data_IF_963701377738
#
_entry.id   IF_963701377738
#
_cell.length_a   1.000
_cell.length_b   1.000
_cell.length_c   1.000
_cell.angle_alpha   90.00
_cell.angle_beta   90.00
_cell.angle_gamma   90.00
#
_symmetry.space_group_name_H-M   'P 1'
#
loop_
_entity.id
_entity.type
_entity.pdbx_description
1 polymer ?
#
# COMPACT_ATOMS: atom_id res chain seq x y z
N UNK A 1 1.27 -12.99 8.21
CA UNK A 1 1.50 -11.22 8.45
C UNK A 1 3.35 -11.51 8.59
N UNK A 2 4.21 -10.77 8.36
CA UNK A 2 5.49 -11.02 8.81
C UNK A 2 6.01 -9.23 9.15
N UNK A 3 5.95 -9.02 10.30
CA UNK A 3 6.30 -7.60 10.63
C UNK A 3 8.05 -7.64 10.92
N UNK A 4 8.77 -6.59 11.16
CA UNK A 4 10.37 -6.37 11.48
C UNK A 4 10.41 -5.06 11.76
N UNK A 5 10.65 -4.77 12.87
CA UNK A 5 11.44 -3.71 13.02
C UNK A 5 12.59 -3.40 13.83
N UNK A 6 13.39 -2.35 13.31
CA UNK A 6 15.16 -2.66 13.73
C UNK A 6 14.71 -0.94 14.22
N UNK A 7 15.14 -0.72 15.16
CA UNK A 7 15.66 0.47 15.89
C UNK A 7 17.08 0.53 16.37
N UNK A 8 17.64 2.03 16.44
CA UNK A 8 19.27 2.25 16.98
C UNK A 8 18.96 4.05 17.05
N UNK A 9 19.03 3.84 18.86
CA UNK A 9 18.86 5.01 19.22
C UNK A 9 20.05 5.50 20.43
N UNK A 10 20.99 6.78 20.28
CA UNK A 10 22.06 6.97 21.20
C UNK A 10 21.95 8.11 21.20
N UNK A 11 23.03 8.89 21.98
CA UNK A 11 23.94 9.97 21.65
C UNK A 11 24.08 10.16 22.69
N UNK A 12 25.13 11.53 22.55
CA UNK A 12 26.27 12.02 23.44
C UNK A 12 25.59 13.47 24.23
N UNK A 13 26.69 14.16 25.33
CA UNK A 13 26.39 15.72 25.66
C UNK A 13 25.80 16.71 24.49
N UNK A 14 26.11 16.49 23.28
CA UNK A 14 25.55 17.09 22.51
C UNK A 14 24.61 17.02 21.22
N UNK A 15 24.36 15.64 20.96
CA UNK A 15 23.79 14.91 19.75
C UNK A 15 23.08 13.73 20.42
N UNK A 16 21.72 14.12 19.97
CA UNK A 16 20.89 12.50 19.93
C UNK A 16 20.74 12.06 18.69
N UNK A 17 20.67 11.38 18.59
CA UNK A 17 20.31 10.16 17.17
C UNK A 17 19.12 8.97 17.04
N UNK A 18 18.20 8.90 16.09
CA UNK A 18 17.45 7.89 16.29
C UNK A 18 17.11 7.47 14.95
N UNK A 19 17.73 6.35 14.54
CA UNK A 19 17.53 5.59 13.37
C UNK A 19 16.29 4.48 13.28
N UNK A 20 15.48 4.30 12.98
CA UNK A 20 14.29 2.87 12.14
C UNK A 20 13.88 3.07 11.17
N UNK A 21 13.70 1.46 10.96
CA UNK A 21 13.26 0.32 9.74
C UNK A 21 12.33 -0.10 10.59
N UNK A 22 11.11 -0.19 9.45
CA UNK A 22 9.64 -1.26 9.43
C UNK A 22 9.83 -1.80 8.05
N UNK A 23 9.78 -3.36 8.45
CA UNK A 23 8.96 -4.29 6.89
C UNK A 23 8.14 -4.41 7.57
N UNK A 24 7.00 -4.53 7.16
CA UNK A 24 5.40 -4.96 6.89
C UNK A 24 5.16 -5.67 5.64
N UNK A 25 5.05 -7.33 5.47
CA UNK A 25 4.33 -8.08 4.65
C UNK A 25 3.02 -8.85 5.30
N UNK A 26 1.91 -8.51 4.73
CA UNK A 26 0.31 -8.63 4.87
C UNK A 26 -0.66 -9.41 3.46
N UNK A 27 -0.30 -10.57 3.79
CA UNK A 27 -1.12 -11.62 2.51
C UNK A 27 -2.60 -10.74 3.10
N UNK A 28 -3.65 -10.55 2.70
CA UNK A 28 -4.79 -10.33 2.72
C UNK A 28 -6.26 -11.19 2.85
N UNK A 29 -7.38 -11.10 3.03
CA UNK A 29 -7.82 -12.65 3.54
C UNK A 29 -8.69 -12.21 2.13
N UNK A 30 -8.97 -11.85 0.99
CA UNK A 30 -9.55 -12.15 -0.12
C UNK A 30 -8.12 -12.35 -1.22
N UNK A 31 -8.04 -13.33 -2.16
CA UNK A 31 -6.90 -13.93 -3.16
C UNK A 31 -7.23 -12.82 -4.05
N UNK A 32 -5.84 -12.39 -4.02
CA UNK A 32 -4.58 -11.41 -4.67
C UNK A 32 -4.93 -10.09 -4.02
N UNK A 33 -5.30 -9.76 -2.62
CA UNK A 33 -4.92 -8.53 -1.86
C UNK A 33 -3.92 -9.12 -1.42
N UNK A 34 -2.98 -7.86 -0.92
CA UNK A 34 -1.75 -8.06 -0.56
C UNK A 34 -0.86 -6.49 -0.19
N UNK A 35 -0.27 -6.52 1.32
CA UNK A 35 0.36 -5.01 1.27
C UNK A 35 1.92 -5.63 1.89
N UNK A 36 2.70 -4.48 1.03
CA UNK A 36 4.42 -4.73 1.54
C UNK A 36 4.62 -3.45 1.97
N UNK A 37 5.01 -3.05 3.28
CA UNK A 37 5.60 -1.80 3.47
C UNK A 37 6.90 -1.41 4.01
N UNK A 38 7.55 -0.90 3.37
CA UNK A 38 8.99 -0.01 4.00
C UNK A 38 8.43 1.08 4.22
N UNK A 39 9.65 1.17 5.69
CA UNK A 39 9.22 2.76 6.33
C UNK A 39 11.25 2.59 6.77
N UNK A 40 11.48 4.08 6.84
CA UNK A 40 12.30 4.39 7.29
C UNK A 40 12.32 5.78 7.55
N UNK A 41 12.76 5.64 9.33
CA UNK A 41 12.75 6.69 10.14
C UNK A 41 13.79 7.50 10.59
N UNK A 42 14.58 8.95 10.47
CA UNK A 42 15.70 9.32 11.43
C UNK A 42 15.43 10.21 12.38
N UNK A 43 15.28 10.71 13.39
CA UNK A 43 15.46 11.87 14.26
C UNK A 43 16.89 11.97 14.58
N UNK A 44 17.75 13.36 14.44
CA UNK A 44 18.96 13.97 14.76
C UNK A 44 18.70 14.82 15.36
N UNK A 45 18.97 15.50 16.96
CA UNK A 45 18.68 16.81 17.45
C UNK A 45 20.52 16.86 17.95
N UNK A 46 21.34 18.21 17.75
CA UNK A 46 22.53 18.39 18.08
C UNK A 46 22.32 19.87 18.37
N UNK A 47 23.16 20.18 19.34
CA UNK A 47 23.45 21.25 20.05
C UNK A 47 25.19 21.40 19.73
N UNK A 48 24.90 22.37 18.72
CA UNK A 48 26.16 22.79 17.84
C UNK A 48 27.12 23.31 18.32
N UNK A 49 26.50 24.52 19.19
CA UNK A 49 26.92 25.63 20.44
C UNK A 49 26.58 25.51 21.56
N UNK A 50 26.78 26.15 22.45
CA UNK A 50 25.67 26.75 23.93
C UNK A 50 24.46 27.47 23.41
N UNK A 51 24.66 28.33 22.01
CA UNK A 51 23.62 29.16 21.22
C UNK A 51 23.02 29.07 20.05
N UNK A 52 23.26 27.41 19.30
CA UNK A 52 22.90 26.64 17.94
C UNK A 52 22.64 25.80 18.49
N UNK A 53 21.23 25.11 17.89
CA UNK A 53 20.76 23.76 18.13
C UNK A 53 20.01 23.75 16.63
N UNK A 54 20.19 22.41 16.03
CA UNK A 54 20.14 22.14 15.41
C UNK A 54 19.30 20.45 15.22
N UNK A 55 18.26 20.79 14.16
CA UNK A 55 17.55 19.21 14.21
C UNK A 55 17.27 19.05 13.02
N UNK A 56 16.63 17.58 12.82
CA UNK A 56 16.73 17.04 11.91
C UNK A 56 15.39 15.96 11.84
N UNK A 57 14.18 15.89 11.67
CA UNK A 57 13.22 14.76 11.52
C UNK A 57 13.01 14.12 9.60
N UNK A 58 13.07 13.16 9.68
CA UNK A 58 12.91 12.79 8.31
C UNK A 58 12.40 11.50 8.28
N UNK A 59 10.92 10.73 7.91
CA UNK A 59 10.24 10.01 7.18
C UNK A 59 10.12 9.63 5.70
N UNK A 60 10.83 8.37 5.38
CA UNK A 60 10.54 7.92 4.22
C UNK A 60 9.57 6.61 4.17
N UNK A 61 8.55 6.37 3.33
CA UNK A 61 7.47 5.19 3.19
C UNK A 61 7.72 4.87 1.72
N UNK A 62 7.74 3.38 1.74
CA UNK A 62 7.41 3.16 0.43
C UNK A 62 6.39 1.41 0.52
N UNK A 63 5.17 1.77 -0.53
CA UNK A 63 4.26 1.15 -0.21
C UNK A 63 3.93 -0.11 -1.30
N UNK A 64 3.39 -1.02 -1.67
CA UNK A 64 3.21 -1.48 -2.55
C UNK A 64 2.11 -2.50 -1.97
N UNK A 65 0.92 -2.44 -2.84
CA UNK A 65 -0.77 -2.92 -2.52
C UNK A 65 -1.28 -3.37 -3.71
N UNK A 66 -1.79 -4.61 -3.75
CA UNK A 66 -2.61 -5.36 -4.63
C UNK A 66 -4.01 -5.08 -3.93
N UNK A 67 -5.09 -5.11 -4.14
CA UNK A 67 -6.47 -4.96 -3.92
C UNK A 67 -7.22 -6.10 -5.26
N UNK A 68 -7.78 -6.56 -4.52
CA UNK A 68 -8.74 -7.77 -5.10
C UNK A 68 -10.00 -6.46 -5.70
N UNK A 69 -10.11 -6.74 -6.57
CA UNK A 69 -11.42 -5.68 -7.20
C UNK A 69 -12.48 -6.01 -6.31
N UNK A 70 -12.75 -5.21 -5.35
CA UNK A 70 -14.08 -4.79 -4.69
C UNK A 70 -14.77 -3.83 -4.86
N UNK A 71 -14.28 -3.00 -6.20
CA UNK A 71 -14.69 -1.02 -5.73
C UNK A 71 -14.63 -1.05 -7.38
N UNK A 72 -15.50 -1.69 -8.10
CA UNK A 72 -16.19 -0.56 -9.42
C UNK A 72 -17.27 0.12 -9.38
N UNK A 73 -16.40 1.73 -8.43
CA UNK A 73 -17.52 3.13 -8.62
C UNK A 73 -19.20 2.79 -8.23
N UNK A 74 -19.41 2.49 -7.84
CA UNK A 74 -20.81 2.36 -7.60
C UNK A 74 -21.45 1.96 -6.38
N UNK A 75 -20.61 2.03 -5.28
CA UNK A 75 -21.34 1.07 -3.89
C UNK A 75 -22.38 -0.19 -3.91
N UNK A 76 -22.25 -0.92 -4.97
CA UNK A 76 -23.25 -1.89 -5.00
C UNK A 76 -22.42 -3.00 -5.13
N UNK A 77 -23.40 -4.40 -4.56
CA UNK A 77 -23.01 -5.57 -4.55
C UNK A 77 -23.25 -6.58 -5.17
N UNK A 78 -22.18 -6.12 -6.76
CA UNK A 78 -22.07 -6.82 -7.90
C UNK A 78 -22.04 -8.48 -7.47
N UNK A 79 -22.41 -9.22 -8.71
CA UNK A 79 -21.68 -10.76 -9.02
C UNK A 79 -20.42 -10.59 -9.42
N UNK A 80 -19.77 -9.75 -9.34
CA UNK A 80 -18.66 -9.26 -10.18
C UNK A 80 -17.38 -9.24 -8.36
N UNK A 81 -18.11 -8.79 -7.44
CA UNK A 81 -17.14 -8.70 -6.15
C UNK A 81 -17.31 -9.88 -5.57
N UNK A 82 -15.83 -10.88 -5.25
CA UNK A 82 -15.80 -12.02 -4.81
C UNK A 82 -16.03 -12.17 -3.71
N UNK A 83 -16.75 -10.99 -2.77
CA UNK A 83 -17.42 -11.70 -1.30
C UNK A 83 -18.56 -11.56 -1.77
N UNK A 84 -19.68 -11.31 -2.61
CA UNK A 84 -20.50 -11.20 -2.94
C UNK A 84 -20.97 -12.45 -3.82
N UNK A 85 -20.04 -12.73 -4.67
CA UNK A 85 -20.09 -13.49 -5.74
C UNK A 85 -20.08 -15.36 -4.84
N UNK A 86 -19.33 -15.17 -3.60
CA UNK A 86 -18.84 -16.21 -2.63
C UNK A 86 -19.99 -16.34 -1.58
N UNK A 87 -20.95 -15.42 -1.45
CA UNK A 87 -22.19 -15.46 -0.89
C UNK A 87 -24.04 -16.16 -1.15
N UNK A 88 -23.56 -15.36 -2.74
CA UNK A 88 -24.78 -16.16 -3.17
C UNK A 88 -24.28 -17.44 -4.59
N UNK A 89 -23.11 -17.86 -4.56
CA UNK A 89 -22.80 -19.50 -5.13
C UNK A 89 -23.24 -20.12 -4.01
N UNK A 90 -24.25 -21.30 -4.73
CA UNK A 90 -24.68 -22.60 -4.08
C UNK A 90 -23.30 -23.17 -3.21
N UNK A 91 -23.51 -23.54 -2.26
CA UNK A 91 -21.70 -24.53 -1.71
C UNK A 91 -21.19 -26.00 -2.60
N UNK A 92 -22.87 -26.54 -3.28
CA UNK A 92 -22.33 -27.39 -4.53
C UNK A 92 -21.93 -27.04 -5.83
N UNK A 93 -21.92 -25.52 -6.05
CA UNK A 93 -21.47 -25.45 -7.23
C UNK A 93 -19.66 -25.73 -7.52
N UNK A 94 -19.39 -26.30 -8.44
CA UNK A 94 -18.20 -26.44 -8.29
C UNK A 94 -17.20 -25.03 -9.32
N UNK A 95 -15.75 -25.03 -8.18
CA UNK A 95 -15.36 -24.20 -9.12
C UNK A 95 -14.71 -24.51 -10.88
N UNK A 96 -14.14 -26.15 -10.68
CA UNK A 96 -13.38 -26.32 -11.73
C UNK A 96 -14.26 -27.03 -12.90
N UNK A 97 -14.24 -27.34 -13.43
CA UNK A 97 -14.26 -28.19 -14.91
C UNK A 97 -14.24 -29.35 -14.44
N UNK A 98 -14.43 -30.94 -15.13
CA UNK A 98 -14.26 -32.18 -15.14
C UNK A 98 -12.27 -32.36 -15.47
N UNK A 99 -12.04 -31.37 -16.39
CA UNK A 99 -10.15 -31.20 -16.64
C UNK A 99 -9.63 -30.73 -15.93
N UNK A 100 -10.47 -30.30 -15.12
CA UNK A 100 -9.54 -29.06 -13.64
C UNK A 100 -9.45 -27.82 -14.51
N UNK A 101 -9.93 -27.24 -15.24
CA UNK A 101 -9.67 -25.38 -15.66
C UNK A 101 -11.05 -24.69 -14.50
N UNK A 102 -10.49 -23.67 -13.94
CA UNK A 102 -11.17 -22.61 -13.43
C UNK A 102 -12.90 -22.17 -14.44
N UNK A 103 -13.28 -22.12 -13.71
CA UNK A 103 -15.09 -22.21 -14.07
C UNK A 103 -15.11 -20.52 -14.02
N UNK A 104 -15.27 -19.79 -14.91
CA UNK A 104 -15.37 -18.12 -14.84
C UNK A 104 -16.53 -18.00 -14.97
N UNK A 105 -17.53 -18.10 -14.81
CA UNK A 105 -18.94 -17.80 -14.38
C UNK A 105 -19.67 -19.14 -13.90
N UNK A 106 -20.99 -18.88 -13.15
CA UNK A 106 -21.64 -20.00 -12.77
C UNK A 106 -23.16 -19.66 -13.41
N UNK A 107 -23.34 -20.61 -14.06
CA UNK A 107 -24.80 -19.99 -15.25
C UNK A 107 -25.78 -20.49 -13.92
N UNK A 108 -26.32 -20.92 -13.09
CA UNK A 108 -27.33 -20.43 -11.88
C UNK A 108 -27.68 -19.02 -11.14
N UNK A 109 -25.97 -18.45 -11.03
CA UNK A 109 -26.32 -17.20 -10.29
C UNK A 109 -25.92 -16.25 -11.10
N UNK A 110 -25.25 -16.31 -12.43
CA UNK A 110 -24.65 -15.57 -13.50
C UNK A 110 -23.35 -14.89 -12.63
N UNK A 111 -22.99 -15.50 -11.32
CA UNK A 111 -22.19 -15.19 -10.49
C UNK A 111 -20.59 -15.56 -11.33
N UNK A 112 -19.27 -14.26 -10.99
CA UNK A 112 -18.05 -14.44 -11.43
C UNK A 112 -17.46 -15.69 -10.53
N UNK A 113 -16.37 -16.54 -10.67
CA UNK A 113 -15.94 -17.71 -9.90
C UNK A 113 -14.90 -16.25 -9.09
N UNK A 114 -15.09 -16.25 -7.52
CA UNK A 114 -14.39 -15.47 -6.52
C UNK A 114 -12.64 -15.66 -7.02
N UNK A 115 -12.49 -16.91 -7.13
CA UNK A 115 -10.63 -17.12 -7.22
C UNK A 115 -10.39 -16.19 -8.79
N UNK A 116 -11.40 -16.05 -9.74
CA UNK A 116 -11.30 -15.34 -10.93
C UNK A 116 -10.20 -13.88 -10.78
N UNK A 117 -10.70 -12.90 -10.24
CA UNK A 117 -10.10 -11.57 -9.76
C UNK A 117 -8.80 -11.40 -9.32
N UNK A 118 -8.35 -12.10 -8.85
CA UNK A 118 -7.07 -12.15 -8.56
C UNK A 118 -6.07 -12.76 -9.80
N UNK A 119 -6.58 -13.22 -10.75
CA UNK A 119 -5.62 -13.99 -11.56
C UNK A 119 -5.72 -13.34 -13.02
N UNK A 120 -7.57 -12.37 -13.74
CA UNK A 120 -7.72 -11.85 -14.78
C UNK A 120 -7.23 -10.28 -14.64
N UNK A 121 -7.98 -9.61 -13.62
CA UNK A 121 -7.87 -8.41 -13.16
C UNK A 121 -6.90 -7.89 -11.76
N UNK A 122 -5.86 -8.21 -12.06
CA UNK A 122 -4.91 -7.45 -11.55
C UNK A 122 -4.54 -5.75 -10.92
N UNK A 123 -4.73 -5.46 -9.89
CA UNK A 123 -4.84 -4.00 -9.62
C UNK A 123 -3.76 -3.77 -8.35
N UNK A 124 -2.44 -2.94 -8.61
CA UNK A 124 -1.83 -2.82 -7.60
C UNK A 124 -1.70 -1.33 -7.75
N UNK A 125 -1.16 -0.69 -6.62
CA UNK A 125 -0.25 0.28 -6.49
C UNK A 125 0.48 0.39 -5.48
N UNK A 126 1.80 1.26 -6.25
CA UNK A 126 2.90 1.21 -5.48
C UNK A 126 2.67 3.15 -5.27
N UNK A 127 3.09 3.44 -3.43
CA UNK A 127 3.23 5.33 -2.88
C UNK A 127 5.03 5.39 -2.47
N UNK A 128 5.02 6.32 -2.76
CA UNK A 128 6.20 6.81 -2.15
C UNK A 128 5.68 7.55 -0.86
N UNK A 129 5.88 8.25 0.40
CA UNK A 129 5.63 9.05 0.80
C UNK A 129 6.72 9.73 1.68
N UNK A 130 7.23 10.79 2.03
CA UNK A 130 8.19 11.65 2.39
C UNK A 130 7.17 13.09 3.48
N UNK A 131 8.07 12.61 4.76
CA UNK A 131 8.04 13.80 5.87
C UNK A 131 9.00 14.43 6.08
N UNK A 132 9.48 15.59 6.20
CA UNK A 132 10.73 16.17 6.47
C UNK A 132 10.17 17.21 7.56
N UNK A 133 10.88 17.40 8.41
CA UNK A 133 11.30 18.83 9.19
C UNK A 133 12.36 19.03 9.93
N UNK A 134 12.86 20.19 9.40
CA UNK A 134 14.13 20.54 10.02
C UNK A 134 14.30 21.74 10.66
N UNK A 135 15.02 21.94 11.38
CA UNK A 135 15.29 23.27 12.65
C UNK A 135 16.35 23.86 13.16
N UNK A 136 16.45 25.46 13.19
CA UNK A 136 17.79 25.53 13.58
C UNK A 136 16.93 26.48 14.52
N UNK A 137 18.00 26.66 15.63
CA UNK A 137 17.55 27.03 16.77
C UNK A 137 18.64 27.76 17.36
N UNK A 138 18.65 29.56 17.27
CA UNK A 138 19.74 30.16 18.19
C UNK A 138 19.26 30.94 19.51
N UNK A 139 20.53 30.77 20.18
CA UNK A 139 19.98 31.27 21.65
C UNK A 139 21.01 32.53 21.72
N UNK A 140 21.01 33.73 21.06
CA UNK A 140 22.34 34.82 20.92
C UNK A 140 22.49 35.01 22.57
N UNK A 141 21.53 35.52 23.01
CA UNK A 141 21.74 35.87 24.41
C UNK A 141 20.92 35.00 25.37
N UNK A 142 21.28 34.93 27.03
CA UNK A 142 20.17 34.12 27.73
C UNK A 142 19.15 34.58 28.03
N UNK A 143 18.01 34.03 27.62
CA UNK A 143 16.09 33.96 28.28
C UNK A 143 15.75 34.34 27.16
N UNK A 144 16.54 34.39 25.19
CA UNK A 144 15.89 34.93 24.09
C UNK A 144 16.49 33.59 23.22
N UNK A 145 15.18 32.65 22.88
CA UNK A 145 15.47 31.74 21.68
C UNK A 145 14.84 31.76 20.23
N UNK A 146 15.54 31.93 19.33
CA UNK A 146 14.84 32.23 17.92
C UNK A 146 14.97 30.98 17.50
N UNK A 147 13.99 30.38 16.86
CA UNK A 147 13.79 28.85 15.97
C UNK A 147 13.34 29.68 15.04
N UNK A 148 13.75 29.02 13.66
CA UNK A 148 13.03 28.69 12.58
C UNK A 148 13.50 27.08 11.78
N UNK A 149 12.39 27.26 11.25
CA UNK A 149 11.76 25.36 10.76
C UNK A 149 11.33 25.39 9.83
N UNK A 150 11.61 24.82 8.59
CA UNK A 150 11.21 24.01 7.50
C UNK A 150 10.25 22.43 7.62
N UNK A 151 9.33 22.40 7.09
CA UNK A 151 8.39 20.89 7.08
C UNK A 151 8.32 21.00 5.78
N UNK A 152 8.40 20.09 4.98
CA UNK A 152 8.32 19.54 3.69
C UNK A 152 7.29 17.77 3.59
N UNK A 153 6.12 17.97 3.04
CA UNK A 153 5.45 17.01 2.94
C UNK A 153 5.15 16.40 1.65
N UNK A 154 5.43 15.49 0.75
CA UNK A 154 5.08 14.59 -0.55
C UNK A 154 5.23 12.90 -0.82
N UNK A 155 4.41 12.79 -1.56
CA UNK A 155 4.16 12.00 -2.34
C UNK A 155 4.17 11.58 -3.29
N UNK A 156 4.28 10.34 -4.04
CA UNK A 156 4.08 9.90 -5.66
C UNK A 156 2.89 8.96 -5.36
N UNK A 157 1.70 8.42 -5.76
CA UNK A 157 0.95 7.46 -5.95
C UNK A 157 0.81 6.91 -7.62
N UNK A 158 0.85 5.80 -7.65
CA UNK A 158 1.19 5.20 -8.50
C UNK A 158 0.19 4.01 -8.87
N UNK A 159 -0.82 4.00 -9.90
CA UNK A 159 -1.97 3.03 -9.86
C UNK A 159 -1.59 1.91 -11.54
N UNK A 160 -1.71 0.44 -11.24
CA UNK A 160 -1.29 -0.33 -12.10
C UNK A 160 -2.80 -1.27 -11.90
N UNK A 161 -3.44 -1.34 -13.79
CA UNK A 161 -4.62 -2.05 -13.61
C UNK A 161 -3.81 -2.80 -15.42
N UNK A 162 -4.14 -3.82 -15.28
CA UNK A 162 -4.21 -4.78 -16.31
C UNK A 162 -5.41 -5.46 -16.22
N UNK A 163 -6.23 -5.88 -17.64
CA UNK A 163 -7.12 -7.08 -17.75
C UNK A 163 -6.46 -8.20 -18.74
N UNK A 164 -6.53 -8.94 -18.63
CA UNK A 164 -6.46 -9.92 -19.37
C UNK A 164 -6.37 -10.15 -20.77
N UNK A 165 -6.19 -10.39 -22.20
CA UNK A 165 -7.01 -10.81 -23.18
C UNK A 165 -7.78 -12.22 -22.82
N UNK A 166 -8.06 -13.04 -22.46
CA UNK A 166 -8.38 -13.74 -21.54
C UNK A 166 -9.90 -13.69 -20.49
N UNK A 167 -9.83 -12.82 -19.99
CA UNK A 167 -10.57 -12.74 -19.00
C UNK A 167 -12.02 -12.47 -20.06
N UNK A 168 -12.62 -13.78 -19.47
CA UNK A 168 -13.65 -13.87 -19.66
C UNK A 168 -14.87 -13.09 -19.97
N UNK A 169 -15.60 -12.83 -20.79
CA UNK A 169 -17.22 -12.05 -20.83
C UNK A 169 -18.29 -12.43 -21.20
N UNK A 170 -19.61 -12.65 -20.45
CA UNK A 170 -20.75 -13.38 -20.38
C UNK A 170 -21.16 -13.60 -22.45
N UNK A 171 -20.47 -12.80 -23.04
CA UNK A 171 -20.67 -12.94 -24.25
C UNK A 171 -20.00 -13.90 -25.43
N UNK A 172 -18.88 -14.30 -24.80
CA UNK A 172 -17.76 -15.29 -24.96
C UNK A 172 -15.90 -14.23 -24.91
N UNK A 173 -15.05 -15.06 -25.42
CA UNK A 173 -13.58 -14.79 -25.10
C UNK A 173 -13.25 -13.72 -26.30
N UNK A 174 -13.77 -12.26 -26.01
CA UNK A 174 -13.31 -11.27 -26.71
C UNK A 174 -12.76 -10.42 -25.46
N UNK A 175 -11.92 -10.91 -24.97
CA UNK A 175 -10.87 -9.71 -24.18
C UNK A 175 -10.39 -8.61 -25.05
N UNK A 176 -10.74 -7.60 -25.00
CA UNK A 176 -9.50 -6.38 -25.31
C UNK A 176 -8.66 -6.40 -24.51
N UNK A 177 -7.76 -6.96 -24.48
CA UNK A 177 -6.43 -6.58 -23.53
C UNK A 177 -6.24 -4.96 -23.21
N UNK A 178 -6.59 -4.29 -21.55
CA UNK A 178 -5.62 -2.91 -21.58
C UNK A 178 -5.25 -3.20 -19.98
N UNK A 179 -4.10 -1.94 -20.45
CA UNK A 179 -3.32 -1.92 -19.78
C UNK A 179 -3.30 -0.44 -19.26
N UNK A 180 -3.26 0.18 -18.39
CA UNK A 180 -3.35 1.73 -17.97
C UNK A 180 -2.70 1.63 -16.57
N UNK A 181 -1.75 3.17 -16.85
CA UNK A 181 -0.57 3.61 -16.00
C UNK A 181 -1.22 5.13 -15.38
N UNK A 182 -1.53 5.21 -14.28
CA UNK A 182 -2.14 6.58 -13.46
C UNK A 182 -1.06 7.33 -12.65
#
# INVERSE_FOLDING_TARGET
MYQVDLSVSGGSAKTSYYFSGNYANKTGILPGSELDRYNFRTNIDTRANNWLRLGLNLGLGYQHSSVADTDESMGGLYVSNPVMASLITPPYQPLYDDNGQMLNFFDATQAINPLMTADYMPRWQNRITMNGMAFIELTPVKGLTIRSSLAVDAFDWRSHGASSPETPTPSGKFGTGSASEL
#
